data_IF_564662725513
#
_entry.id   IF_564662725513
#
_cell.length_a   1.000
_cell.length_b   1.000
_cell.length_c   1.000
_cell.angle_alpha   90.00
_cell.angle_beta   90.00
_cell.angle_gamma   90.00
#
_symmetry.space_group_name_H-M   'P 1'
#
loop_
_entity.id
_entity.type
_entity.pdbx_description
1 polymer ?
#
# COMPACT_ATOMS: atom_id res chain seq x y z
N UNK A 1 17.29 14.54 2.54
CA UNK A 1 17.31 12.88 2.44
C UNK A 1 15.94 12.10 3.39
N UNK A 2 15.27 11.31 2.69
CA UNK A 2 14.10 10.86 3.23
C UNK A 2 14.46 9.49 3.11
N UNK A 3 13.46 8.39 3.75
CA UNK A 3 13.21 7.10 3.38
C UNK A 3 12.43 6.66 2.47
N UNK A 4 13.14 5.80 1.32
CA UNK A 4 12.12 5.17 0.47
C UNK A 4 11.95 3.94 0.84
N UNK A 5 11.56 3.09 0.26
CA UNK A 5 11.27 1.66 0.06
C UNK A 5 11.56 1.08 -0.86
N UNK A 6 11.44 2.09 -2.14
CA UNK A 6 12.03 1.72 -3.53
C UNK A 6 12.89 3.26 -4.13
N UNK A 7 13.78 2.46 -5.35
CA UNK A 7 14.55 3.69 -5.81
C UNK A 7 12.89 4.30 -7.01
N UNK A 8 12.15 3.89 -6.98
CA UNK A 8 11.04 4.34 -7.42
C UNK A 8 9.90 5.32 -7.19
N UNK A 9 10.24 4.64 -5.74
CA UNK A 9 9.09 5.58 -4.76
C UNK A 9 10.31 7.21 -4.37
N UNK A 10 11.32 6.93 -4.48
CA UNK A 10 12.69 8.19 -4.51
C UNK A 10 12.24 9.09 -5.58
N UNK A 11 12.15 8.31 -6.99
CA UNK A 11 11.98 9.07 -8.29
C UNK A 11 10.77 9.37 -8.64
N UNK A 12 9.60 8.78 -7.88
CA UNK A 12 8.56 9.83 -7.52
C UNK A 12 8.28 10.83 -6.90
N UNK A 13 9.31 10.65 -6.03
CA UNK A 13 9.43 11.89 -5.30
C UNK A 13 10.37 13.04 -5.38
N UNK A 14 11.35 12.55 -6.15
CA UNK A 14 11.45 13.64 -7.13
C UNK A 14 11.15 14.73 -8.42
N UNK A 15 10.13 13.23 -8.72
CA UNK A 15 9.55 14.56 -9.74
C UNK A 15 8.41 15.42 -9.23
N UNK A 16 7.88 14.77 -7.61
CA UNK A 16 6.64 15.75 -7.36
C UNK A 16 7.85 17.23 -6.49
N UNK A 17 9.00 17.16 -6.31
CA UNK A 17 9.57 18.07 -5.32
C UNK A 17 9.86 19.30 -6.87
N UNK A 18 9.83 19.96 -6.50
CA UNK A 18 10.03 21.24 -6.79
C UNK A 18 11.44 21.66 -6.88
N UNK A 19 12.14 21.67 -8.17
CA UNK A 19 14.02 21.86 -7.51
C UNK A 19 14.44 20.58 -7.87
N UNK A 20 13.78 19.33 -7.93
CA UNK A 20 14.68 17.88 -8.34
C UNK A 20 14.55 18.16 -9.44
N UNK A 21 15.64 17.19 -10.07
CA UNK A 21 15.76 16.68 -11.58
C UNK A 21 16.60 15.56 -11.40
N UNK A 22 17.50 14.87 -10.60
CA UNK A 22 18.28 13.56 -10.25
C UNK A 22 17.88 13.22 -8.77
N UNK A 23 17.37 11.88 -8.77
CA UNK A 23 17.67 11.20 -7.22
C UNK A 23 18.58 10.44 -7.58
N UNK A 24 19.21 9.93 -5.94
CA UNK A 24 19.98 8.73 -5.73
C UNK A 24 19.39 8.05 -4.62
N UNK A 25 19.09 6.97 -4.92
CA UNK A 25 18.59 5.60 -3.80
C UNK A 25 19.78 5.09 -3.83
N UNK A 26 20.04 4.56 -2.46
CA UNK A 26 20.84 3.76 -1.48
C UNK A 26 19.84 2.49 -0.89
N UNK A 27 19.68 1.42 -2.04
CA UNK A 27 19.33 -0.13 -1.35
C UNK A 27 19.78 -0.39 -0.30
N UNK A 28 20.91 -0.59 0.15
CA UNK A 28 21.23 -1.17 1.46
C UNK A 28 20.61 -0.19 2.56
N UNK A 29 20.39 0.92 2.61
CA UNK A 29 19.97 1.77 3.78
C UNK A 29 18.86 2.32 3.11
N UNK A 30 18.11 2.16 1.89
CA UNK A 30 16.81 2.76 1.84
C UNK A 30 16.87 4.14 1.85
N UNK A 31 17.54 4.75 1.47
CA UNK A 31 17.98 6.42 1.80
C UNK A 31 17.86 7.13 0.14
N UNK A 32 16.94 7.87 0.24
CA UNK A 32 16.64 8.76 -1.21
C UNK A 32 17.02 10.55 -1.12
N UNK A 33 17.82 10.14 -1.86
CA UNK A 33 18.72 11.99 -2.15
C UNK A 33 18.31 12.40 -3.05
N UNK A 34 17.73 13.42 -3.07
CA UNK A 34 17.15 15.06 -3.98
C UNK A 34 17.88 15.62 -4.57
N UNK A 35 18.07 15.66 -5.54
CA UNK A 35 19.17 16.96 -6.23
C UNK A 35 18.66 17.65 -7.65
N UNK A 36 18.98 18.77 -7.49
CA UNK A 36 19.37 19.64 -8.49
C UNK A 36 19.57 19.72 -9.57
N UNK A 37 19.49 20.84 -10.51
CA UNK A 37 20.08 20.56 -12.15
C UNK A 37 21.97 20.57 -12.04
N UNK A 38 22.31 20.75 -11.16
CA UNK A 38 23.61 21.32 -10.91
C UNK A 38 23.89 19.57 -10.76
N UNK A 39 23.45 18.52 -10.26
CA UNK A 39 23.93 16.70 -10.14
C UNK A 39 24.86 16.62 -11.28
N UNK A 40 25.10 16.79 -12.40
CA UNK A 40 25.16 16.18 -13.59
C UNK A 40 27.14 16.40 -13.10
N UNK A 41 28.03 15.35 -13.56
CA UNK A 41 29.45 15.32 -13.17
C UNK A 41 29.52 15.15 -11.65
N UNK A 42 28.90 15.57 -10.56
CA UNK A 42 29.16 15.13 -9.40
C UNK A 42 29.04 13.95 -8.73
N UNK A 43 29.11 12.68 -9.49
CA UNK A 43 28.57 11.52 -9.57
C UNK A 43 29.53 10.86 -8.35
N UNK A 44 29.54 10.35 -7.40
CA UNK A 44 30.43 9.35 -6.35
C UNK A 44 29.43 8.28 -6.23
N UNK A 45 30.18 6.90 -6.50
CA UNK A 45 30.13 5.63 -6.68
C UNK A 45 30.31 5.75 -5.47
N UNK A 46 28.88 4.93 -4.93
CA UNK A 46 28.77 4.51 -3.31
C UNK A 46 27.88 2.99 -3.59
N UNK A 47 28.54 1.93 -2.88
CA UNK A 47 27.84 0.39 -2.95
C UNK A 47 26.13 0.43 -2.65
N UNK A 48 25.68 -0.23 -3.59
CA UNK A 48 24.37 -0.05 -3.72
C UNK A 48 23.72 1.56 -4.18
N UNK A 49 24.08 2.32 -4.59
CA UNK A 49 23.38 3.67 -4.72
C UNK A 49 22.45 3.25 -6.37
N UNK A 50 21.68 4.10 -6.75
CA UNK A 50 21.22 4.04 -7.68
C UNK A 50 20.58 5.33 -8.36
N UNK A 51 21.44 5.68 -9.28
CA UNK A 51 21.04 7.18 -9.57
C UNK A 51 19.83 7.00 -10.87
N UNK A 52 19.47 7.99 -10.77
CA UNK A 52 18.05 8.34 -11.84
C UNK A 52 17.56 9.09 -12.51
N UNK A 53 17.05 10.20 -13.29
CA UNK A 53 16.43 11.32 -13.64
C UNK A 53 15.26 11.07 -12.74
N UNK A 54 14.84 12.87 -12.69
CA UNK A 54 13.17 12.43 -12.37
C UNK A 54 11.99 11.95 -12.99
N UNK A 55 12.14 12.03 -14.47
CA UNK A 55 11.53 11.09 -15.38
C UNK A 55 11.40 9.87 -15.08
N UNK A 56 10.03 8.78 -15.53
CA UNK A 56 10.10 7.72 -16.04
C UNK A 56 10.84 7.26 -17.25
N UNK A 57 11.36 6.08 -17.24
CA UNK A 57 12.07 6.04 -18.44
C UNK A 57 11.12 5.43 -19.49
N UNK A 58 10.72 5.92 -20.93
CA UNK A 58 9.59 5.80 -21.92
C UNK A 58 10.86 4.53 -22.58
N UNK A 59 9.84 3.79 -22.60
CA UNK A 59 10.63 2.33 -23.00
C UNK A 59 10.48 3.32 -24.95
N UNK A 60 11.58 3.06 -25.85
CA UNK A 60 11.62 4.22 -26.63
C UNK A 60 11.26 3.20 -27.66
N UNK A 61 10.00 3.58 -28.48
CA UNK A 61 10.23 4.11 -29.63
C UNK A 61 10.53 4.92 -30.42
N UNK A 62 11.87 5.01 -31.01
CA UNK A 62 11.99 6.40 -31.81
C UNK A 62 11.40 6.60 -33.20
N UNK A 63 10.20 7.18 -32.73
CA UNK A 63 10.07 7.80 -34.01
C UNK A 63 10.23 9.72 -34.22
N UNK A 64 11.60 10.32 -34.38
CA UNK A 64 11.62 11.72 -34.27
C UNK A 64 11.03 12.08 -35.53
N UNK A 65 10.25 13.27 -35.55
CA UNK A 65 9.92 14.74 -36.14
C UNK A 65 9.70 15.41 -35.75
N UNK A 66 10.12 16.50 -35.26
CA UNK A 66 10.15 17.84 -35.35
C UNK A 66 8.15 18.88 -35.08
N UNK A 67 8.27 20.03 -34.22
CA UNK A 67 7.96 21.19 -33.76
C UNK A 67 6.90 21.68 -35.00
N UNK A 68 6.00 22.30 -34.32
CA UNK A 68 5.57 23.78 -34.86
C UNK A 68 4.51 23.64 -33.63
N UNK A 69 4.24 25.03 -32.99
CA UNK A 69 3.77 25.81 -32.35
C UNK A 69 2.59 26.34 -33.50
N UNK A 70 1.18 26.46 -32.27
CA UNK A 70 0.54 27.09 -32.71
C UNK A 70 -1.29 27.30 -31.94
N UNK A 71 -1.20 29.09 -31.25
CA UNK A 71 -1.96 29.55 -30.23
C UNK A 71 -3.06 29.11 -30.45
N UNK A 72 -4.18 29.66 -29.47
CA UNK A 72 -5.15 30.25 -29.39
C UNK A 72 -6.29 30.33 -29.78
N UNK A 73 -7.28 30.25 -28.73
CA UNK A 73 -8.71 31.15 -28.92
C UNK A 73 -10.49 30.14 -28.62
N UNK A 74 -10.54 30.44 -26.97
CA UNK A 74 -11.76 31.18 -26.66
C UNK A 74 -13.14 31.08 -27.08
N UNK A 75 -14.42 30.59 -26.46
CA UNK A 75 -15.35 30.85 -26.60
C UNK A 75 -16.57 29.94 -25.83
N UNK A 76 -16.79 29.50 -24.79
CA UNK A 76 -18.34 30.35 -24.31
C UNK A 76 -19.46 29.68 -24.86
N UNK A 77 -20.65 29.35 -23.74
CA UNK A 77 -21.90 29.42 -23.63
C UNK A 77 -22.61 28.15 -24.07
N UNK A 78 -23.99 27.84 -22.86
CA UNK A 78 -24.91 27.29 -23.72
C UNK A 78 -25.42 26.70 -22.41
N UNK A 79 -26.46 27.17 -21.81
CA UNK A 79 -27.14 26.82 -20.58
C UNK A 79 -28.23 25.90 -21.02
N UNK A 80 -29.15 24.53 -20.49
CA UNK A 80 -30.27 24.00 -20.56
C UNK A 80 -30.82 23.20 -19.55
N UNK A 81 -31.77 23.72 -18.83
CA UNK A 81 -32.56 23.39 -17.78
C UNK A 81 -34.02 22.39 -18.06
N UNK A 82 -34.28 21.33 -16.70
CA UNK A 82 -35.59 21.05 -16.87
C UNK A 82 -35.75 19.75 -15.94
N UNK A 83 -35.62 19.50 -14.95
CA UNK A 83 -37.46 19.67 -14.13
C UNK A 83 -38.00 18.52 -14.77
N UNK A 84 -38.59 17.76 -13.10
CA UNK A 84 -39.62 17.27 -12.85
C UNK A 84 -40.28 15.52 -13.05
N UNK A 85 -41.26 15.71 -11.76
CA UNK A 85 -41.52 14.28 -10.88
C UNK A 85 -41.16 14.05 -9.92
N UNK A 86 -40.79 13.87 -8.58
CA UNK A 86 -42.73 13.80 -8.01
C UNK A 86 -43.54 12.05 -8.08
N UNK A 87 -43.15 11.42 -6.94
CA UNK A 87 -43.95 10.74 -6.41
C UNK A 87 -44.17 10.01 -5.34
N UNK A 88 -45.08 10.62 -4.47
CA UNK A 88 -45.26 10.37 -2.98
C UNK A 88 -46.11 9.15 -2.82
N UNK A 89 -45.50 8.21 -1.63
CA UNK A 89 -46.45 7.42 -1.06
C UNK A 89 -45.90 6.95 0.24
N UNK A 90 -46.33 7.38 1.37
CA UNK A 90 -46.39 6.52 2.66
C UNK A 90 -48.01 6.28 2.55
N UNK A 91 -48.88 5.16 3.48
CA UNK A 91 -48.55 5.76 5.11
C UNK A 91 -48.27 4.37 6.17
N UNK A 92 -48.46 4.57 7.34
CA UNK A 92 -48.86 4.18 8.45
C UNK A 92 -47.69 2.86 9.10
N UNK A 93 -47.88 2.55 10.77
CA UNK A 93 -47.83 3.36 11.84
C UNK A 93 -47.55 2.27 12.81
N UNK A 94 -46.75 2.42 14.01
CA UNK A 94 -46.42 2.03 15.31
C UNK A 94 -47.20 1.00 15.82
N UNK A 95 -46.94 0.35 16.98
CA UNK A 95 -45.84 1.02 18.79
C UNK A 95 -45.55 -0.33 19.12
N UNK A 96 -44.67 -0.42 19.92
CA UNK A 96 -44.02 0.33 20.82
C UNK A 96 -43.28 -0.26 22.26
N UNK A 97 -42.76 0.40 23.17
CA UNK A 97 -41.33 -0.36 24.25
C UNK A 97 -40.41 0.17 24.67
N UNK A 98 -40.65 0.82 25.54
CA UNK A 98 -39.74 1.28 26.46
C UNK A 98 -38.88 -0.05 27.08
N UNK A 99 -37.67 0.11 27.39
CA UNK A 99 -37.04 0.45 29.06
C UNK A 99 -35.70 0.09 28.70
N UNK A 100 -34.79 0.80 30.03
CA UNK A 100 -32.90 0.80 30.04
C UNK A 100 -33.24 1.07 31.81
N UNK A 101 -31.97 1.60 31.76
CA UNK A 101 -30.71 0.73 32.01
C UNK A 101 -30.09 0.15 33.34
N UNK A 102 -29.48 -1.15 33.05
CA UNK A 102 -28.23 -0.86 34.60
C UNK A 102 -27.14 -2.13 33.88
N UNK A 103 -26.03 -1.90 34.22
CA UNK A 103 -24.99 -0.70 35.06
C UNK A 103 -23.38 -1.70 35.00
N UNK A 104 -22.48 -0.66 34.55
CA UNK A 104 -20.82 -0.81 34.27
C UNK A 104 -20.48 -0.72 35.66
N UNK A 105 -19.38 -1.66 35.92
CA UNK A 105 -18.33 -2.08 37.19
C UNK A 105 -17.31 -0.86 36.33
N UNK A 106 -16.52 -0.07 37.60
CA UNK A 106 -15.40 0.99 36.78
C UNK A 106 -13.91 0.33 36.22
N UNK A 107 -13.31 1.17 35.88
CA UNK A 107 -11.92 1.17 36.19
C UNK A 107 -11.56 1.76 37.22
N UNK A 108 -10.17 0.70 37.55
CA UNK A 108 -9.06 1.41 38.48
C UNK A 108 -8.01 2.44 37.60
N UNK A 109 -7.88 3.55 38.59
CA UNK A 109 -7.29 4.64 37.86
C UNK A 109 -5.33 4.02 38.03
N UNK A 110 -4.61 4.79 37.91
CA UNK A 110 -2.93 5.07 37.57
C UNK A 110 -2.63 4.47 39.02
N UNK A 111 -1.51 4.44 39.53
CA UNK A 111 -0.50 4.38 40.78
C UNK A 111 0.76 4.32 39.88
N UNK A 112 1.76 5.65 40.49
CA UNK A 112 2.86 5.58 39.96
C UNK A 112 4.38 4.43 40.95
N UNK A 113 5.56 4.28 40.99
CA UNK A 113 6.09 3.96 40.93
C UNK A 113 8.05 3.82 40.09
N UNK A 114 8.76 4.51 40.35
CA UNK A 114 9.66 4.45 39.43
C UNK A 114 10.65 3.37 39.63
N UNK A 115 11.34 2.91 38.59
CA UNK A 115 12.83 3.03 39.12
C UNK A 115 13.95 3.32 38.26
N UNK A 116 15.00 3.50 38.99
CA UNK A 116 15.94 4.43 38.29
C UNK A 116 16.96 3.04 37.83
N UNK A 117 17.66 3.21 36.46
CA UNK A 117 19.10 2.73 35.82
C UNK A 117 19.30 2.42 34.87
N UNK A 118 20.17 2.36 34.24
CA UNK A 118 21.87 2.19 33.70
C UNK A 118 21.42 1.90 32.36
N UNK A 119 21.44 2.53 31.03
CA UNK A 119 21.79 2.70 29.86
C UNK A 119 23.06 1.38 29.85
N UNK A 120 22.73 -0.26 29.13
CA UNK A 120 23.80 -0.94 29.07
C UNK A 120 24.64 -0.76 27.65
N UNK A 121 25.48 -0.68 27.59
CA UNK A 121 26.49 -0.22 26.13
C UNK A 121 26.18 -1.18 25.29
N UNK A 122 25.69 -0.88 23.92
CA UNK A 122 26.13 -2.27 23.10
C UNK A 122 27.48 -2.16 23.02
N UNK A 123 27.91 -3.54 22.59
CA UNK A 123 29.48 -3.95 22.16
C UNK A 123 29.57 -3.59 20.53
N UNK A 124 30.66 -3.17 20.59
CA UNK A 124 31.40 -2.57 19.00
C UNK A 124 31.33 -3.95 18.25
N UNK A 125 31.02 -3.74 16.88
CA UNK A 125 31.25 -4.93 15.71
C UNK A 125 32.31 -4.82 15.41
N UNK A 126 32.72 -6.26 14.89
CA UNK A 126 33.88 -6.28 14.28
C UNK A 126 34.16 -6.15 13.03
N UNK A 127 35.36 -5.37 12.18
CA UNK A 127 35.44 -4.79 10.99
C UNK A 127 35.96 -6.32 10.55
N UNK A 128 35.62 -6.29 8.95
CA UNK A 128 35.78 -7.53 8.60
C UNK A 128 36.73 -7.21 7.08
N UNK A 129 37.89 -7.51 7.23
CA UNK A 129 38.90 -6.96 6.29
C UNK A 129 38.58 -7.83 4.69
N UNK A 130 39.03 -6.57 3.95
CA UNK A 130 39.32 -6.80 2.30
C UNK A 130 40.08 -7.82 2.07
N UNK A 131 38.74 -8.60 1.46
CA UNK A 131 39.34 -9.93 -0.05
C UNK A 131 39.15 -10.00 -1.23
N UNK A 132 40.66 -9.64 -1.86
CA UNK A 132 40.81 -9.27 -3.06
C UNK A 132 40.86 -10.20 -4.28
N UNK A 133 40.31 -10.47 -5.28
CA UNK A 133 39.95 -11.67 -5.82
C UNK A 133 38.98 -11.43 -7.28
N UNK A 134 39.48 -10.80 -8.12
CA UNK A 134 39.72 -11.50 -9.60
C UNK A 134 38.28 -11.44 -10.59
N UNK A 135 37.83 -10.82 -11.39
CA UNK A 135 37.32 -11.35 -12.58
C UNK A 135 37.00 -12.45 -13.72
N UNK A 136 36.02 -13.01 -13.95
CA UNK A 136 35.59 -13.98 -14.59
C UNK A 136 34.56 -13.26 -15.86
N UNK A 137 35.06 -13.70 -16.65
CA UNK A 137 34.23 -13.24 -18.11
C UNK A 137 33.08 -14.22 -18.53
N UNK A 138 31.54 -13.65 -18.72
CA UNK A 138 30.76 -14.26 -20.45
C UNK A 138 30.60 -15.61 -19.60
N UNK A 139 28.77 -15.13 -19.56
CA UNK A 139 27.74 -16.03 -20.47
C UNK A 139 26.58 -16.21 -20.45
N UNK A 140 25.90 -15.15 -21.93
CA UNK A 140 24.92 -14.97 -22.45
C UNK A 140 23.72 -15.82 -21.98
N UNK A 141 23.19 -15.92 -21.43
CA UNK A 141 21.39 -16.82 -21.66
C UNK A 141 20.41 -15.58 -21.63
N UNK A 142 19.56 -15.92 -22.42
CA UNK A 142 18.27 -15.33 -23.05
C UNK A 142 17.14 -15.74 -22.14
N UNK A 143 16.46 -14.71 -21.19
CA UNK A 143 15.22 -15.07 -20.33
C UNK A 143 14.42 -14.15 -20.36
N UNK A 144 13.78 -13.54 -22.03
CA UNK A 144 12.71 -13.01 -22.17
C UNK A 144 11.57 -13.71 -22.48
N UNK A 145 10.04 -13.95 -22.05
CA UNK A 145 9.39 -12.83 -22.28
C UNK A 145 8.29 -13.25 -21.15
N UNK A 146 8.09 -12.25 -20.16
CA UNK A 146 6.29 -12.06 -20.14
C UNK A 146 5.76 -11.26 -20.88
N UNK A 147 4.96 -11.50 -21.75
CA UNK A 147 4.72 -10.72 -23.05
C UNK A 147 4.21 -9.46 -22.13
N UNK A 148 4.78 -8.34 -23.22
CA UNK A 148 4.78 -6.38 -23.38
C UNK A 148 3.39 -6.67 -23.73
N UNK A 149 2.24 -6.88 -23.34
CA UNK A 149 0.93 -6.74 -23.36
C UNK A 149 0.01 -6.49 -22.35
N UNK A 150 0.42 -5.65 -21.28
CA UNK A 150 -0.16 -5.15 -20.27
C UNK A 150 -0.03 -3.66 -20.71
N UNK A 151 -0.83 -2.71 -21.09
CA UNK A 151 -0.68 -1.48 -20.94
C UNK A 151 -1.96 -0.98 -19.80
N UNK A 152 -1.58 -1.70 -18.96
CA UNK A 152 -2.27 -0.83 -17.62
C UNK A 152 -1.37 -0.08 -16.52
N UNK A 153 -1.85 0.94 -16.03
CA UNK A 153 -0.91 1.27 -15.08
C UNK A 153 -0.55 0.84 -14.20
N UNK A 154 0.25 0.78 -13.78
CA UNK A 154 1.38 0.36 -12.28
C UNK A 154 0.39 0.09 -11.19
N UNK A 155 -0.03 -0.96 -10.86
CA UNK A 155 -0.61 -0.67 -9.51
C UNK A 155 -0.85 0.17 -8.35
N UNK A 156 -1.29 0.73 -7.73
CA UNK A 156 -0.75 2.45 -6.65
C UNK A 156 -0.56 1.05 -5.65
N UNK A 157 0.21 1.39 -4.99
CA UNK A 157 1.34 0.91 -4.03
C UNK A 157 0.86 1.37 -2.83
N UNK A 158 -0.47 2.11 -3.17
CA UNK A 158 -1.22 3.07 -1.77
C UNK A 158 -0.93 4.06 -1.56
N UNK A 159 0.57 4.66 -1.77
CA UNK A 159 0.95 5.82 -2.00
C UNK A 159 -0.08 7.27 -2.11
N UNK A 160 -0.89 7.24 -2.94
CA UNK A 160 -1.93 8.22 -3.28
C UNK A 160 -2.95 8.28 -1.78
N UNK A 161 -2.79 7.35 -1.30
CA UNK A 161 -3.72 7.53 -0.14
C UNK A 161 -3.35 7.76 1.48
N UNK A 162 -1.57 7.47 1.53
CA UNK A 162 -0.76 7.51 2.82
C UNK A 162 -1.53 5.89 3.49
N UNK A 163 -2.03 5.76 2.54
CA UNK A 163 -2.53 3.67 3.34
C UNK A 163 -1.77 2.61 2.84
N UNK A 164 -0.34 2.67 3.63
CA UNK A 164 0.69 1.81 3.48
C UNK A 164 -0.46 0.38 3.54
N UNK A 165 -0.10 -0.39 1.55
CA UNK A 165 -0.42 -1.76 1.72
C UNK A 165 0.28 -2.84 1.35
N UNK A 166 1.41 -2.85 1.47
CA UNK A 166 2.55 -3.94 1.30
C UNK A 166 2.89 -3.94 2.64
N UNK A 167 2.92 -5.12 3.44
CA UNK A 167 3.75 -5.74 4.05
C UNK A 167 5.36 -5.81 3.99
N UNK A 168 5.69 -4.83 5.50
CA UNK A 168 7.54 -4.85 6.04
C UNK A 168 8.09 -6.18 5.31
N UNK A 169 9.60 -5.69 5.00
CA UNK A 169 9.76 -7.06 4.40
C UNK A 169 10.23 -7.77 5.90
N UNK A 170 10.36 -9.30 5.09
CA UNK A 170 9.98 -10.70 6.45
C UNK A 170 8.80 -11.06 6.46
N UNK A 171 7.46 -10.53 5.97
CA UNK A 171 6.71 -11.00 5.54
C UNK A 171 6.08 -12.01 4.66
N UNK A 172 5.72 -13.27 5.22
CA UNK A 172 4.87 -14.19 4.11
C UNK A 172 3.40 -14.59 4.82
N UNK A 173 2.90 -15.44 4.40
CA UNK A 173 1.19 -15.55 5.06
C UNK A 173 1.60 -17.69 4.11
N UNK A 174 0.78 -18.24 4.56
CA UNK A 174 0.06 -19.64 4.60
C UNK A 174 -0.82 -19.96 3.85
N UNK A 175 -1.64 -18.94 3.28
CA UNK A 175 -2.21 -18.73 2.49
C UNK A 175 -1.99 -20.00 1.18
N UNK A 176 -3.37 -20.60 0.64
CA UNK A 176 -2.99 -21.56 -0.68
C UNK A 176 -1.75 -20.59 -1.96
N UNK A 177 -1.57 -21.44 -2.48
CA UNK A 177 -0.25 -20.74 -3.75
C UNK A 177 -1.06 -21.48 -4.70
N UNK A 178 -1.86 -20.42 -5.02
CA UNK A 178 -2.43 -20.66 -6.70
C UNK A 178 -1.68 -21.19 -7.83
N UNK A 179 -0.77 -19.94 -8.01
CA UNK A 179 0.41 -19.86 -8.67
C UNK A 179 1.56 -19.53 -8.77
N UNK A 180 2.81 -19.48 -9.04
CA UNK A 180 4.41 -19.75 -8.55
C UNK A 180 4.61 -18.87 -10.07
N UNK A 181 5.10 -18.24 -10.32
CA UNK A 181 6.23 -17.24 -10.83
C UNK A 181 7.57 -17.41 -10.38
N UNK A 182 8.53 -18.11 -11.16
CA UNK A 182 9.50 -18.19 -11.05
C UNK A 182 10.75 -16.73 -11.95
N UNK A 183 11.61 -16.23 -11.58
CA UNK A 183 12.41 -15.09 -11.77
C UNK A 183 11.70 -13.67 -12.29
N UNK A 184 10.89 -13.23 -11.39
CA UNK A 184 10.17 -12.01 -11.82
C UNK A 184 11.65 -11.29 -10.75
N UNK A 185 11.84 -10.15 -11.13
CA UNK A 185 12.88 -9.34 -10.66
C UNK A 185 12.57 -8.30 -9.74
N UNK A 186 11.33 -7.75 -9.83
CA UNK A 186 10.58 -7.03 -8.64
C UNK A 186 9.42 -7.28 -8.64
N UNK A 187 9.33 -6.48 -7.02
CA UNK A 187 7.61 -6.92 -6.32
C UNK A 187 6.96 -6.27 -7.03
N UNK A 188 7.17 -5.53 -7.98
CA UNK A 188 5.86 -4.52 -9.02
C UNK A 188 5.48 -5.67 -9.88
N UNK A 189 6.63 -6.21 -10.38
CA UNK A 189 5.92 -7.26 -11.34
C UNK A 189 5.38 -8.48 -10.82
N UNK A 190 5.26 -9.08 -9.79
CA UNK A 190 4.61 -9.75 -9.13
C UNK A 190 3.31 -8.87 -8.20
N UNK A 191 3.73 -8.29 -8.16
CA UNK A 191 2.18 -7.46 -7.88
C UNK A 191 1.08 -7.25 -8.96
N UNK A 192 1.51 -6.85 -10.10
CA UNK A 192 1.09 -6.70 -11.66
C UNK A 192 0.62 -8.04 -12.12
N UNK A 193 1.40 -8.96 -12.01
CA UNK A 193 1.14 -10.49 -11.96
C UNK A 193 -0.18 -10.63 -11.18
N UNK A 194 -0.49 -10.72 -9.90
CA UNK A 194 -1.62 -11.05 -9.24
C UNK A 194 -2.64 -9.98 -9.48
N UNK A 195 -2.94 -9.01 -10.08
CA UNK A 195 -3.57 -8.13 -10.72
C UNK A 195 -4.42 -8.83 -12.06
N UNK A 196 -3.17 -8.84 -12.63
CA UNK A 196 -4.11 -9.82 -13.99
C UNK A 196 -4.31 -11.04 -13.20
N UNK A 197 -3.65 -11.76 -12.60
CA UNK A 197 -4.98 -13.41 -12.52
C UNK A 197 -5.62 -12.87 -11.55
N UNK A 198 -7.15 -13.85 -12.24
CA UNK A 198 -8.76 -13.64 -11.27
C UNK A 198 -8.61 -14.30 -10.25
N UNK A 199 -7.99 -15.04 -9.74
CA UNK A 199 -7.89 -15.92 -8.06
C UNK A 199 -7.19 -15.19 -7.33
N UNK A 200 -5.88 -14.65 -8.08
CA UNK A 200 -5.42 -14.05 -6.95
C UNK A 200 -5.59 -12.70 -6.15
N UNK A 201 -5.75 -13.18 -4.80
CA UNK A 201 -6.13 -12.28 -3.58
C UNK A 201 -5.26 -11.60 -3.23
N UNK A 202 -4.10 -12.23 -2.99
CA UNK A 202 -2.80 -11.35 -2.43
C UNK A 202 -1.37 -11.88 -3.00
N UNK A 203 -0.41 -11.32 -3.09
CA UNK A 203 1.09 -11.96 -3.26
C UNK A 203 2.03 -11.93 -2.33
N UNK A 204 3.14 -13.31 -2.58
CA UNK A 204 3.87 -13.15 -1.78
C UNK A 204 5.26 -12.89 -2.66
N UNK A 205 6.29 -12.17 -2.61
CA UNK A 205 7.41 -12.14 -3.64
C UNK A 205 8.44 -12.27 -2.45
N UNK A 206 9.71 -13.70 -3.10
CA UNK A 206 11.05 -13.76 -2.62
C UNK A 206 12.08 -12.72 -2.94
N UNK A 207 12.57 -11.82 -2.04
CA UNK A 207 13.55 -10.89 -2.82
C UNK A 207 15.14 -11.19 -3.01
N UNK A 208 14.97 -12.38 -2.56
CA UNK A 208 16.65 -13.38 -2.73
C UNK A 208 16.60 -13.86 -3.87
N UNK A 209 14.96 -14.69 -4.60
CA UNK A 209 15.18 -15.78 -5.69
C UNK A 209 14.73 -15.09 -6.55
N UNK A 210 13.85 -14.15 -6.30
CA UNK A 210 12.84 -13.50 -7.04
C UNK A 210 11.83 -14.18 -7.73
N UNK A 211 11.28 -15.38 -6.64
CA UNK A 211 10.10 -15.90 -6.55
C UNK A 211 9.12 -15.53 -6.33
N UNK A 212 7.69 -15.42 -7.25
CA UNK A 212 6.39 -14.73 -6.56
C UNK A 212 5.45 -16.07 -6.67
N UNK A 213 4.69 -15.83 -5.91
CA UNK A 213 3.77 -16.87 -5.35
C UNK A 213 2.27 -16.01 -5.01
N UNK A 214 1.50 -16.30 -6.39
CA UNK A 214 0.37 -15.72 -6.23
C UNK A 214 -0.87 -16.67 -5.49
N UNK A 215 -1.39 -15.54 -4.19
CA UNK A 215 -2.00 -16.49 -3.52
C UNK A 215 -3.71 -16.79 -3.20
N UNK A 216 -4.31 -17.08 -2.71
CA UNK A 216 -5.63 -16.83 -2.91
C UNK A 216 -6.07 -17.31 -1.39
N UNK A 217 -7.53 -16.98 -1.14
CA UNK A 217 -8.36 -16.53 0.26
C UNK A 217 -7.87 -16.16 0.81
N UNK A 218 -7.77 -16.06 2.40
CA UNK A 218 -7.84 -14.78 3.12
C UNK A 218 -5.99 -14.60 3.48
N UNK A 219 -5.84 -13.51 2.81
CA UNK A 219 -4.55 -12.38 2.86
C UNK A 219 -4.30 -11.77 4.27
N UNK A 220 -5.42 -11.65 5.59
CA UNK A 220 -5.25 -11.17 6.59
C UNK A 220 -4.39 -11.62 7.71
N UNK A 221 -3.50 -13.24 7.24
CA UNK A 221 -2.99 -13.69 8.35
C UNK A 221 -1.65 -13.75 8.03
N UNK A 222 -0.49 -13.32 8.64
CA UNK A 222 0.97 -12.70 8.25
C UNK A 222 1.38 -13.44 8.88
N UNK A 223 2.64 -13.97 8.52
CA UNK A 223 3.81 -14.83 9.83
C UNK A 223 5.18 -14.13 9.30
N UNK A 224 6.42 -14.02 10.04
CA UNK A 224 7.36 -13.67 9.65
C UNK A 224 8.23 -15.29 8.81
N UNK A 225 8.78 -14.23 7.74
CA UNK A 225 9.92 -15.52 6.86
C UNK A 225 11.05 -14.36 6.10
N UNK A 226 12.28 -14.84 6.14
CA UNK A 226 13.36 -14.17 5.61
C UNK A 226 12.98 -13.61 4.02
N UNK A 227 13.09 -12.34 3.76
CA UNK A 227 13.43 -11.92 2.48
C UNK A 227 12.07 -11.87 1.72
N UNK A 228 10.98 -12.39 2.49
CA UNK A 228 9.59 -12.38 1.44
C UNK A 228 9.24 -11.20 2.36
N UNK A 229 8.21 -10.85 1.19
CA UNK A 229 7.36 -9.71 1.04
C UNK A 229 5.83 -10.05 0.92
N UNK A 230 4.60 -9.27 1.30
CA UNK A 230 3.14 -9.82 0.90
C UNK A 230 2.48 -8.31 0.34
N UNK A 231 1.64 -8.39 -0.34
CA UNK A 231 1.06 -7.16 -0.15
C UNK A 231 -0.46 -8.19 -1.41
N UNK A 232 -1.82 -6.69 -0.64
CA UNK A 232 -3.38 -6.98 -1.43
C UNK A 232 -2.59 -7.20 -3.24
N UNK A 233 -3.85 -7.76 -4.06
CA UNK A 233 -4.23 -7.75 -5.19
C UNK A 233 -4.46 -6.23 -5.97
N UNK A 234 -5.07 -5.66 -4.76
CA UNK A 234 -4.76 -4.16 -4.86
C UNK A 234 -4.80 -3.25 -3.95
N UNK A 235 -3.80 -1.84 -3.96
CA UNK A 235 -3.59 -1.18 -3.11
C UNK A 235 -4.75 -0.09 -3.26
N UNK A 236 -5.71 -0.03 -4.20
CA UNK A 236 -7.13 1.21 -4.29
C UNK A 236 -7.82 0.91 -2.83
N UNK A 237 -7.84 2.38 -2.68
CA UNK A 237 -8.58 2.65 -1.01
C UNK A 237 -9.72 4.04 -1.83
N UNK A 238 -10.47 4.00 -2.79
CA UNK A 238 -11.13 4.91 -3.40
C UNK A 238 -12.27 4.97 -2.60
N UNK A 239 -12.87 3.71 -1.81
CA UNK A 239 -13.60 3.14 -1.00
C UNK A 239 -13.62 3.47 0.56
N UNK A 240 -12.48 3.66 0.65
CA UNK A 240 -12.30 3.95 2.12
C UNK A 240 -12.35 5.79 2.44
N UNK A 241 -12.71 5.57 3.67
CA UNK A 241 -12.87 6.99 5.09
C UNK A 241 -12.10 6.79 5.67
N UNK A 242 -10.89 8.08 5.79
CA UNK A 242 -10.02 8.01 7.02
C UNK A 242 -10.54 9.07 7.68
N UNK A 243 -10.20 9.10 9.17
CA UNK A 243 -10.81 9.88 9.45
C UNK A 243 -12.41 9.63 10.33
N UNK A 244 -13.03 8.17 9.96
CA UNK A 244 -14.33 8.25 10.53
C UNK A 244 -14.12 6.73 11.27
N UNK A 245 -15.35 6.53 12.20
CA UNK A 245 -14.83 5.09 12.86
C UNK A 245 -16.82 4.58 12.82
N UNK A 246 -16.95 3.33 12.88
CA UNK A 246 -18.43 3.06 13.17
C UNK A 246 -18.43 2.47 14.70
N UNK A 247 -19.26 2.71 14.91
CA UNK A 247 -19.54 2.51 16.75
C UNK A 247 -20.63 1.16 17.20
N UNK A 248 -21.03 0.85 15.92
CA UNK A 248 -21.77 -0.26 15.82
C UNK A 248 -21.16 -1.85 16.20
N UNK A 249 -22.00 -2.78 16.49
CA UNK A 249 -21.50 -3.75 17.48
C UNK A 249 -20.61 -4.47 16.49
N UNK A 250 -19.67 -5.43 17.59
CA UNK A 250 -18.57 -5.87 16.32
C UNK A 250 -19.14 -7.53 15.58
N UNK A 251 -19.12 -7.50 14.60
CA UNK A 251 -19.87 -9.06 14.38
C UNK A 251 -18.47 -10.18 14.47
N UNK A 252 -17.09 -9.63 14.33
CA UNK A 252 -16.27 -10.57 15.16
C UNK A 252 -15.45 -10.23 15.85
N UNK A 253 -14.35 -11.00 17.02
CA UNK A 253 -13.59 -10.41 17.70
C UNK A 253 -12.30 -9.75 17.05
N UNK A 254 -12.26 -8.36 18.13
CA UNK A 254 -11.17 -7.25 17.31
C UNK A 254 -9.86 -8.09 17.33
N UNK A 255 -9.25 -7.72 16.41
CA UNK A 255 -8.10 -8.87 15.83
C UNK A 255 -7.06 -7.85 15.68
N UNK A 256 -5.64 -7.92 15.95
CA UNK A 256 -4.26 -6.68 15.26
C UNK A 256 -4.11 -7.16 14.32
N UNK A 257 -4.36 -6.45 12.80
CA UNK A 257 -4.03 -6.14 11.63
C UNK A 257 -3.12 -5.32 11.02
N UNK A 258 -2.35 -5.63 10.08
CA UNK A 258 -1.34 -4.72 9.82
C UNK A 258 -1.51 -3.34 9.08
N UNK A 259 -2.43 -3.68 8.18
CA UNK A 259 -3.23 -2.82 7.51
C UNK A 259 -4.61 -2.71 7.51
N UNK A 260 -4.97 -1.70 6.94
CA UNK A 260 -6.79 -1.20 6.55
C UNK A 260 -7.38 -2.50 5.19
N UNK A 261 -6.17 -2.55 4.48
CA UNK A 261 -6.19 -4.20 3.37
C UNK A 261 -6.44 -5.55 4.04
N UNK A 262 -5.75 -5.46 5.00
CA UNK A 262 -5.66 -7.03 5.60
C UNK A 262 -7.28 -6.80 6.41
N UNK A 263 -7.44 -6.04 6.89
CA UNK A 263 -9.19 -5.62 7.46
C UNK A 263 -10.08 -6.07 6.43
N UNK A 264 -9.42 -5.37 5.41
CA UNK A 264 -10.96 -5.54 4.16
C UNK A 264 -10.78 -7.36 3.56
N UNK A 265 -9.68 -7.47 3.56
CA UNK A 265 -9.71 -8.86 3.20
C UNK A 265 -10.46 -10.43 4.42
N UNK A 266 -10.23 -9.98 5.48
CA UNK A 266 -10.58 -10.63 6.81
C UNK A 266 -11.82 -10.70 7.43
N UNK A 267 -12.19 -9.29 6.72
CA UNK A 267 -14.10 -8.82 6.41
C UNK A 267 -14.40 -9.56 5.68
N UNK A 268 -14.10 -10.01 4.44
CA UNK A 268 -14.19 -11.01 3.38
C UNK A 268 -15.20 -11.82 3.80
N UNK A 269 -13.73 -12.42 4.49
CA UNK A 269 -14.15 -14.20 5.01
C UNK A 269 -15.12 -14.49 6.34
N UNK A 270 -15.60 -13.41 6.63
CA UNK A 270 -16.54 -13.07 7.78
C UNK A 270 -18.27 -12.75 7.00
N UNK A 271 -19.08 -14.11 6.80
CA UNK A 271 -19.87 -13.37 6.27
C UNK A 271 -20.97 -12.89 6.65
N UNK A 272 -20.75 -12.34 7.55
CA UNK A 272 -21.79 -11.33 8.63
C UNK A 272 -21.27 -9.73 8.72
N UNK A 273 -19.70 -9.85 8.17
CA UNK A 273 -19.43 -8.32 7.91
C UNK A 273 -19.64 -8.11 6.29
N UNK A 274 -20.17 -6.24 6.73
CA UNK A 274 -20.32 -5.75 5.47
C UNK A 274 -19.50 -4.40 5.23
N UNK A 275 -19.09 -4.10 6.93
CA UNK A 275 -18.16 -2.84 7.19
C UNK A 275 -16.41 -2.97 7.93
N UNK A 276 -15.66 -2.28 7.74
CA UNK A 276 -14.52 -2.73 8.91
C UNK A 276 -14.18 -1.13 9.52
N UNK A 277 -13.83 -1.06 10.77
CA UNK A 277 -12.68 -0.14 10.79
C UNK A 277 -11.85 -0.66 11.26
N UNK A 278 -10.27 -0.02 10.75
CA UNK A 278 -9.47 -0.15 10.93
C UNK A 278 -8.51 1.44 12.07
N UNK A 279 -7.82 1.12 12.72
CA UNK A 279 -7.30 1.86 13.88
C UNK A 279 -5.53 1.72 13.40
N UNK A 280 -5.27 2.99 12.43
CA UNK A 280 -3.95 3.03 12.20
C UNK A 280 -3.02 3.11 13.34
N UNK A 281 -3.23 3.89 14.56
CA UNK A 281 -2.15 3.67 15.65
C UNK A 281 -2.10 2.69 16.48
N UNK A 282 -3.40 1.82 16.76
CA UNK A 282 -3.47 0.38 17.74
C UNK A 282 -3.37 -0.67 16.85
N UNK A 283 -3.16 -0.75 15.31
CA UNK A 283 -3.38 -1.55 14.44
C UNK A 283 -4.70 -2.86 14.69
N UNK A 284 -5.87 -2.28 15.58
CA UNK A 284 -6.88 -3.07 15.37
C UNK A 284 -7.70 -2.38 14.60
N UNK A 285 -8.11 -4.10 13.85
CA UNK A 285 -9.51 -4.19 13.32
C UNK A 285 -10.98 -4.78 13.91
N UNK A 286 -11.83 -4.09 13.64
CA UNK A 286 -13.66 -3.56 14.09
C UNK A 286 -14.41 -4.74 12.70
N UNK A 287 -14.96 -5.36 12.68
CA UNK A 287 -16.16 -5.76 11.48
C UNK A 287 -17.17 -5.86 12.23
N UNK A 288 -17.48 -5.15 11.19
CA UNK A 288 -19.26 -4.60 11.42
C UNK A 288 -20.32 -4.94 10.65
N UNK A 289 -21.41 -5.16 11.34
CA UNK A 289 -22.39 -5.87 10.30
C UNK A 289 -23.00 -4.35 9.65
N UNK A 290 -24.74 -4.69 9.12
CA UNK A 290 -25.21 -3.97 8.54
C UNK A 290 -25.67 -2.78 8.91
N UNK A 291 -25.69 -2.73 10.41
CA UNK A 291 -26.18 -1.36 11.43
C UNK A 291 -24.81 -0.44 11.40
N UNK A 292 -23.86 -0.40 10.74
CA UNK A 292 -22.52 0.51 10.73
C UNK A 292 -22.64 1.48 10.07
N UNK A 293 -23.26 1.47 9.10
CA UNK A 293 -23.98 3.05 8.19
C UNK A 293 -24.28 4.50 8.98
N UNK A 294 -25.06 3.63 9.86
CA UNK A 294 -26.01 4.67 11.00
C UNK A 294 -25.09 4.74 12.33
N UNK A 295 -23.91 4.16 12.14
CA UNK A 295 -22.73 4.52 13.24
C UNK A 295 -21.84 5.23 13.06
N UNK A 296 -21.72 5.74 12.07
CA UNK A 296 -20.52 6.44 11.49
C UNK A 296 -19.87 8.03 12.07
N UNK A 297 -18.88 7.86 12.75
CA UNK A 297 -18.53 9.26 13.54
C UNK A 297 -17.55 9.57 13.31
N UNK A 298 -16.52 11.30 13.66
CA UNK A 298 -15.12 11.60 13.18
C UNK A 298 -14.50 10.32 14.31
N UNK A 299 -13.48 10.34 13.95
CA UNK A 299 -12.05 9.59 15.06
C UNK A 299 -10.55 9.39 13.80
N UNK A 300 -10.65 10.49 14.31
CA UNK A 300 -9.21 10.87 13.62
C UNK A 300 -7.93 9.76 13.39
N UNK A 301 -7.98 8.64 14.08
CA UNK A 301 -7.44 7.57 13.67
C UNK A 301 -7.36 6.45 13.29
N UNK A 302 -8.85 6.01 12.95
CA UNK A 302 -9.42 5.31 12.08
C UNK A 302 -9.43 5.81 10.49
N UNK A 303 -9.66 4.24 9.73
CA UNK A 303 -10.54 4.31 8.40
C UNK A 303 -11.17 3.14 8.76
N UNK A 304 -12.32 3.83 7.52
CA UNK A 304 -13.35 2.80 7.55
C UNK A 304 -13.67 2.11 5.69
N UNK A 305 -14.17 1.15 5.89
CA UNK A 305 -14.25 0.98 4.45
C UNK A 305 -15.46 -0.03 4.68
N UNK A 306 -15.42 -0.74 3.02
CA UNK A 306 -16.36 -1.83 3.17
C UNK A 306 -15.80 -3.25 3.01
N UNK A 307 -16.90 -4.26 3.10
CA UNK A 307 -16.35 -5.58 3.11
C UNK A 307 -15.48 -5.61 1.44
N UNK A 308 -16.08 -5.39 0.33
CA UNK A 308 -15.54 -5.67 -0.81
C UNK A 308 -14.36 -4.84 -0.86
N UNK A 309 -13.34 -4.94 -2.24
CA UNK A 309 -12.21 -4.47 -2.94
C UNK A 309 -13.45 -3.55 -3.41
N UNK A 310 -12.07 -2.25 -3.22
CA UNK A 310 -12.50 -0.99 -4.14
C UNK A 310 -12.82 -0.63 -5.45
N UNK A 311 -13.69 -0.45 -6.21
CA UNK A 311 -13.87 -0.54 -7.36
C UNK A 311 -12.65 0.33 -8.44
N UNK A 312 -11.96 -0.64 -9.14
CA UNK A 312 -11.30 -0.01 -10.26
C UNK A 312 -11.61 0.65 -11.01
#
# INVERSE_FOLDING_TARGET
>A
PGKMYSPFDCQSWCRDTNGCFYFTFNRNSSTCFLKGADAPGTEREYPGDMVGPKEFCSGGGEDVETEEESESGTGSDGAGSGAGSEVESEPEAVPGGQERPEEQPPIPGPSPDGDNGKEELVPPVPELEEGSGTAGTEADTPGHILPSRYPAPIPDTGLSSNLVCIHPRHKTTTAEIHKSLPGLPTPEDCHLACWHEGECTHFTYNLTTGRCDLRTNDSSHVTEEVDHITGPKSCNSSCFTVGKGHSAHNVAPITDKYSAFDCQSWCRQNNNCMYFTYNTVTKKCYLKGSDAPNTLSPSPDDVVGPRDFCPS
#
